data_IF_188860262128
#
_entry.id   IF_188860262128
#
_cell.length_a   1.000
_cell.length_b   1.000
_cell.length_c   1.000
_cell.angle_alpha   90.00
_cell.angle_beta   90.00
_cell.angle_gamma   90.00
#
_symmetry.space_group_name_H-M   'P 1'
#
loop_
_entity.id
_entity.type
_entity.pdbx_description
1 polymer ?
#
# COMPACT_ATOMS: atom_id res chain seq x y z
N UNK A 1 -1.79 15.57 9.12
CA UNK A 1 -1.30 15.49 7.85
C UNK A 1 -1.81 17.12 7.94
N UNK A 2 -0.70 18.29 7.00
CA UNK A 2 -0.49 19.26 6.24
C UNK A 2 -1.99 19.00 5.01
N UNK A 3 -2.51 20.43 5.01
CA UNK A 3 -3.44 20.43 3.62
C UNK A 3 -2.38 20.27 2.42
N UNK A 4 -1.34 20.31 2.25
CA UNK A 4 -0.71 20.07 0.91
C UNK A 4 -0.62 18.51 0.83
N UNK A 5 0.26 17.66 2.26
CA UNK A 5 -0.32 16.72 2.11
C UNK A 5 -1.41 15.85 1.76
N UNK A 6 -2.30 16.40 2.06
CA UNK A 6 -3.74 15.93 1.48
C UNK A 6 -4.02 15.80 0.11
N UNK A 7 -3.40 16.78 -0.17
CA UNK A 7 -3.95 17.23 -2.28
C UNK A 7 -2.73 16.61 -2.46
N UNK A 8 -2.01 15.91 -2.14
CA UNK A 8 -0.76 15.44 -2.76
C UNK A 8 -1.32 14.28 -2.75
N UNK A 9 -1.70 13.32 -1.52
CA UNK A 9 -1.98 11.95 -1.70
C UNK A 9 -3.50 11.88 -2.37
N UNK A 10 -4.50 12.85 -2.34
CA UNK A 10 -5.49 12.98 -3.46
C UNK A 10 -4.68 12.99 -5.06
N UNK A 11 -3.98 13.43 -4.83
CA UNK A 11 -3.58 13.36 -6.37
C UNK A 11 -3.20 12.07 -7.11
N UNK A 12 -2.27 10.81 -6.34
CA UNK A 12 -1.91 9.67 -6.12
C UNK A 12 -2.90 8.96 -6.32
N UNK A 13 -4.24 9.11 -5.14
CA UNK A 13 -5.41 8.12 -5.15
C UNK A 13 -5.75 7.93 -5.75
N UNK A 14 -5.90 9.58 -6.78
CA UNK A 14 -6.67 9.64 -8.41
C UNK A 14 -5.94 8.85 -9.41
N UNK A 15 -5.22 8.93 -9.44
CA UNK A 15 -4.03 7.83 -10.46
C UNK A 15 -4.09 6.00 -9.93
N UNK A 16 -4.18 6.06 -8.91
CA UNK A 16 -4.30 4.40 -8.42
C UNK A 16 -5.59 3.49 -8.93
N UNK A 17 -5.31 3.04 -9.62
CA UNK A 17 -6.75 1.79 -10.45
C UNK A 17 -7.02 1.17 -8.89
N UNK A 18 -8.27 1.84 -8.32
CA UNK A 18 -8.86 0.95 -7.35
C UNK A 18 -9.41 1.73 -6.43
N UNK A 19 -10.89 0.90 -6.35
CA UNK A 19 -12.13 1.02 -6.10
C UNK A 19 -11.92 2.15 -4.66
N UNK A 20 -13.40 2.78 -5.28
CA UNK A 20 -13.74 3.83 -3.93
C UNK A 20 -13.20 3.41 -2.59
N UNK A 21 -14.12 1.90 -2.27
CA UNK A 21 -13.28 1.68 -0.44
C UNK A 21 -12.29 1.43 -0.55
N UNK A 22 -11.35 0.94 -1.48
CA UNK A 22 -10.16 1.32 -1.17
C UNK A 22 -9.36 2.34 -1.06
N UNK A 23 -9.57 2.99 -2.16
CA UNK A 23 -8.88 4.43 -1.90
C UNK A 23 -9.09 5.40 -0.60
N UNK A 24 -10.54 5.03 0.12
CA UNK A 24 -10.77 5.63 1.26
C UNK A 24 -10.14 4.69 2.46
N UNK A 25 -9.87 3.65 2.74
CA UNK A 25 -9.01 2.76 3.17
C UNK A 25 -7.41 3.35 3.15
N UNK A 26 -6.84 3.30 2.48
CA UNK A 26 -5.83 4.15 1.78
C UNK A 26 -5.62 5.51 2.42
N UNK A 27 -6.48 6.15 2.05
CA UNK A 27 -6.42 7.51 2.94
C UNK A 27 -6.54 7.47 4.53
N UNK A 28 -7.05 6.74 5.18
CA UNK A 28 -7.26 6.06 6.63
C UNK A 28 -5.57 5.83 6.88
N UNK A 29 -5.00 4.95 6.10
CA UNK A 29 -4.08 4.31 6.22
C UNK A 29 -3.18 5.91 6.65
N UNK A 30 -2.93 6.23 5.13
CA UNK A 30 -1.92 8.06 4.96
C UNK A 30 -2.11 8.74 6.59
N UNK A 31 -3.57 8.89 6.68
CA UNK A 31 -3.87 9.35 8.13
C UNK A 31 -2.82 9.10 9.29
N UNK A 32 -3.48 8.10 9.84
CA UNK A 32 -2.52 7.17 10.62
C UNK A 32 -1.10 7.39 11.05
N UNK A 33 -0.45 7.21 9.58
CA UNK A 33 1.08 7.55 9.30
C UNK A 33 1.61 8.97 9.37
N UNK A 34 0.12 10.00 9.36
CA UNK A 34 1.04 10.83 8.81
C UNK A 34 1.65 12.43 9.61
N UNK A 35 1.57 11.98 11.22
CA UNK A 35 2.51 12.18 12.25
C UNK A 35 3.77 11.45 12.20
N UNK A 36 4.15 10.58 11.44
CA UNK A 36 5.40 10.06 11.12
C UNK A 36 6.63 10.76 10.78
N UNK A 37 7.91 11.09 11.53
CA UNK A 37 9.20 12.18 10.39
C UNK A 37 9.32 11.52 8.81
N UNK A 38 9.19 10.20 8.96
CA UNK A 38 9.06 10.31 7.26
C UNK A 38 8.03 10.21 6.78
N UNK A 39 7.27 10.65 6.92
CA UNK A 39 5.91 10.72 6.18
C UNK A 39 5.86 11.77 4.97
N UNK A 40 6.58 12.78 4.89
CA UNK A 40 7.58 13.27 3.75
C UNK A 40 8.12 12.93 2.62
N UNK A 41 8.59 12.17 3.06
CA UNK A 41 9.89 11.68 2.45
C UNK A 41 9.07 10.18 1.40
N UNK A 42 8.26 9.87 2.09
CA UNK A 42 7.12 8.42 1.85
C UNK A 42 6.14 8.75 0.56
N UNK A 43 5.67 10.14 0.94
CA UNK A 43 4.62 10.54 -0.22
C UNK A 43 5.77 11.55 -1.32
N UNK A 44 7.12 12.19 -1.46
CA UNK A 44 7.74 12.17 -2.19
C UNK A 44 8.52 10.71 -3.04
N UNK A 45 8.55 9.89 -2.33
CA UNK A 45 8.84 8.75 -3.32
C UNK A 45 7.78 8.36 -4.29
N UNK A 46 6.92 7.75 -3.69
CA UNK A 46 5.56 7.61 -4.06
C UNK A 46 5.52 8.68 -5.72
N UNK A 47 5.42 9.41 -5.25
CA UNK A 47 5.26 10.28 -6.97
C UNK A 47 6.37 10.61 -8.17
N UNK A 48 7.58 10.28 -7.20
CA UNK A 48 8.52 10.39 -8.24
C UNK A 48 8.68 8.82 -8.70
N UNK A 49 8.47 7.62 -7.75
CA UNK A 49 8.23 6.50 -8.46
C UNK A 49 6.38 5.88 -8.37
N UNK A 50 6.44 6.33 -9.76
CA UNK A 50 5.08 5.95 -9.89
C UNK A 50 4.38 3.73 -9.97
N UNK A 51 5.82 3.38 -10.09
CA UNK A 51 5.68 1.93 -10.28
C UNK A 51 5.98 1.43 -8.26
N UNK A 52 5.90 2.38 -7.67
CA UNK A 52 6.09 1.98 -6.45
C UNK A 52 4.91 2.19 -5.54
N UNK A 53 4.21 3.43 -5.92
CA UNK A 53 2.95 3.44 -6.01
C UNK A 53 2.04 2.08 -6.29
N UNK A 54 2.05 1.74 -7.64
CA UNK A 54 1.10 0.87 -8.41
C UNK A 54 1.44 -0.12 -7.25
N UNK A 55 2.77 -1.01 -7.09
CA UNK A 55 2.74 -1.93 -6.41
C UNK A 55 2.11 -1.81 -4.84
N UNK A 56 2.85 -1.01 -4.17
CA UNK A 56 1.89 -0.75 -3.05
C UNK A 56 0.50 -0.67 -3.13
N UNK A 57 0.00 -0.49 -4.00
CA UNK A 57 -1.71 -0.26 -4.05
C UNK A 57 -1.99 -2.24 -4.38
N UNK A 58 -1.37 -2.58 -5.41
CA UNK A 58 -2.10 -4.27 -5.96
C UNK A 58 -1.37 -5.01 -4.07
N UNK A 59 -0.45 -4.86 -3.71
CA UNK A 59 -0.06 -5.22 -2.44
C UNK A 59 -1.30 -5.34 -1.27
N UNK A 60 -1.64 -3.78 -1.38
CA UNK A 60 -3.18 -3.33 -0.03
C UNK A 60 -4.33 -3.85 -0.91
N UNK A 61 -4.41 -3.95 -2.05
CA UNK A 61 -5.48 -4.82 -2.78
C UNK A 61 -5.43 -5.97 -2.59
N UNK A 62 -4.66 -6.92 -2.59
CA UNK A 62 -4.46 -7.98 -2.25
C UNK A 62 -4.74 -8.51 -0.95
N UNK A 63 -4.09 -7.73 0.53
CA UNK A 63 -4.27 -8.32 1.64
C UNK A 63 -5.71 -7.69 1.89
N UNK A 64 -6.27 -6.44 1.58
CA UNK A 64 -7.71 -6.73 1.60
C UNK A 64 -8.55 -7.34 1.74
N UNK A 65 -8.36 -8.25 0.44
CA UNK A 65 -9.36 -9.33 -0.30
C UNK A 65 -8.85 -10.55 0.52
N UNK A 66 -7.81 -10.94 1.02
CA UNK A 66 -7.29 -11.82 1.67
C UNK A 66 -7.87 -11.41 2.75
N UNK A 67 -8.07 -10.76 3.86
CA UNK A 67 -8.93 -10.09 4.73
C UNK A 67 -10.52 -10.66 4.78
N UNK A 68 -10.53 -10.31 3.46
CA UNK A 68 -11.94 -10.27 3.31
C UNK A 68 -13.05 -11.46 3.18
N UNK A 69 -11.79 -12.72 2.84
CA UNK A 69 -12.20 -14.01 2.78
C UNK A 69 -11.99 -14.85 4.57
N UNK A 70 -12.23 -13.95 5.32
CA UNK A 70 -12.05 -14.21 6.81
C UNK A 70 -10.71 -14.85 7.11
N UNK A 71 -9.37 -14.83 6.23
CA UNK A 71 -8.50 -15.37 6.24
C UNK A 71 -7.66 -14.09 7.56
N UNK A 72 -7.07 -14.98 8.57
CA UNK A 72 -6.27 -14.66 9.29
C UNK A 72 -4.74 -13.95 9.37
N UNK A 73 -4.41 -12.59 10.09
CA UNK A 73 -2.69 -12.26 9.75
C UNK A 73 -1.87 -13.56 9.71
N UNK A 74 -2.17 -14.14 10.31
CA UNK A 74 -0.62 -15.83 10.24
C UNK A 74 -0.72 -16.34 9.07
N UNK A 75 -2.20 -16.63 8.59
CA UNK A 75 -2.31 -17.04 7.59
C UNK A 75 -1.60 -15.94 6.04
N UNK A 76 -1.67 -14.85 6.76
CA UNK A 76 -0.98 -13.71 5.26
C UNK A 76 -0.23 -13.93 5.24
N UNK A 77 0.96 -14.44 6.31
CA UNK A 77 2.29 -14.32 6.93
C UNK A 77 2.91 -15.31 6.07
N UNK A 78 2.05 -16.73 6.29
CA UNK A 78 2.45 -17.58 5.70
C UNK A 78 2.25 -17.90 4.14
N UNK A 79 1.31 -17.22 3.68
CA UNK A 79 1.32 -16.82 2.64
C UNK A 79 2.91 -15.89 2.07
N UNK A 80 3.26 -15.09 2.30
CA UNK A 80 4.21 -13.91 1.88
C UNK A 80 5.29 -14.71 2.06
N UNK A 81 5.61 -15.76 3.24
CA UNK A 81 6.72 -16.52 3.38
C UNK A 81 7.11 -17.74 1.94
N UNK A 82 5.64 -18.16 1.86
CA UNK A 82 6.01 -19.24 0.64
C UNK A 82 6.31 -18.37 -1.06
N UNK A 83 5.45 -17.34 -1.05
CA UNK A 83 6.11 -16.41 -2.12
C UNK A 83 7.52 -15.91 -2.13
N UNK A 84 8.56 -15.17 -0.75
CA UNK A 84 9.92 -15.23 -0.86
C UNK A 84 10.26 -16.34 -1.01
N UNK A 85 9.99 -17.79 -0.63
CA UNK A 85 11.11 -19.00 -0.60
C UNK A 85 10.74 -19.69 -2.35
N UNK A 86 9.52 -18.55 -3.23
CA UNK A 86 9.66 -19.11 -4.67
C UNK A 86 10.83 -17.84 -5.37
N UNK A 87 10.69 -16.85 -5.24
CA UNK A 87 11.27 -15.75 -5.40
C UNK A 87 12.74 -16.26 -5.38
N UNK A 88 13.22 -16.32 -4.20
CA UNK A 88 14.51 -16.52 -3.78
C UNK A 88 14.91 -18.10 -4.45
N UNK A 89 14.45 -18.80 -4.80
CA UNK A 89 14.43 -20.00 -5.71
C UNK A 89 14.75 -20.03 -7.36
N UNK A 90 13.66 -18.63 -7.51
CA UNK A 90 14.02 -17.95 -8.74
C UNK A 90 15.52 -17.00 -9.35
N UNK A 91 15.98 -16.31 -8.06
CA UNK A 91 17.40 -15.57 -8.00
C UNK A 91 18.74 -16.36 -8.31
N UNK A 92 18.76 -17.99 -7.96
CA UNK A 92 19.68 -18.40 -8.12
C UNK A 92 20.09 -19.52 -9.90
#
# INVERSE_FOLDING_TARGET
MSPEQSVQIEALLVKAEMDGSSKELMRRFFDSIAGQPQFTRIISLLERFPSVLENFCKCFALKKEFLAQGKSESEWDEFLAVEDNALSKLGE
#
